data_IF_203844680077
#
_entry.id   IF_203844680077
#
_cell.length_a   1.000
_cell.length_b   1.000
_cell.length_c   1.000
_cell.angle_alpha   90.00
_cell.angle_beta   90.00
_cell.angle_gamma   90.00
#
_symmetry.space_group_name_H-M   'P 1'
#
loop_
_entity.id
_entity.type
_entity.pdbx_description
1 polymer ?
#
# COMPACT_ATOMS: atom_id res chain seq x y z
N UNK A 1 8.13 15.76 24.79
CA UNK A 1 8.32 16.36 23.88
C UNK A 1 9.02 15.96 22.87
N UNK A 2 8.77 15.25 21.86
CA UNK A 2 9.94 15.13 20.47
C UNK A 2 10.04 16.05 19.49
N UNK A 3 11.12 16.49 18.95
CA UNK A 3 11.37 17.44 18.01
C UNK A 3 11.02 16.60 17.01
N UNK A 4 9.96 16.84 16.54
CA UNK A 4 10.30 16.52 15.09
C UNK A 4 11.36 17.22 14.00
N UNK A 5 12.24 16.78 13.85
CA UNK A 5 13.52 17.55 12.84
C UNK A 5 12.64 17.46 11.58
N UNK A 6 11.68 18.26 11.51
CA UNK A 6 11.78 18.50 10.05
C UNK A 6 12.86 19.07 9.22
N UNK A 7 12.88 18.03 8.25
CA UNK A 7 13.98 18.08 7.13
C UNK A 7 14.27 19.80 6.50
N UNK A 8 14.79 20.56 6.56
CA UNK A 8 14.85 21.55 5.76
C UNK A 8 14.60 22.16 4.75
N UNK A 9 12.72 22.50 4.04
CA UNK A 9 12.48 22.81 2.79
C UNK A 9 13.89 23.20 2.14
N UNK A 10 14.80 22.65 0.88
CA UNK A 10 15.22 23.35 -0.05
C UNK A 10 14.23 23.27 -1.01
N UNK A 11 14.33 25.12 -1.15
CA UNK A 11 13.62 25.23 -2.53
C UNK A 11 14.21 24.86 -3.50
N UNK A 12 13.74 24.13 -4.23
CA UNK A 12 13.77 23.01 -5.99
C UNK A 12 14.12 24.57 -6.72
N UNK A 13 15.46 24.75 -7.84
CA UNK A 13 15.81 25.45 -8.51
C UNK A 13 15.05 25.61 -9.50
N UNK A 14 14.40 24.24 -9.90
CA UNK A 14 13.45 24.24 -10.93
C UNK A 14 12.56 22.82 -10.46
N UNK A 15 11.66 23.03 -9.76
CA UNK A 15 10.47 22.16 -9.54
C UNK A 15 9.44 21.25 -10.93
N UNK A 16 9.71 22.17 -12.39
CA UNK A 16 9.69 21.57 -13.41
C UNK A 16 10.23 20.50 -13.86
N UNK A 17 11.38 20.76 -14.29
CA UNK A 17 12.69 19.99 -14.29
C UNK A 17 12.93 18.85 -13.32
N UNK A 18 12.53 18.95 -11.84
CA UNK A 18 12.96 18.04 -10.62
C UNK A 18 11.20 16.73 -11.58
N UNK A 19 10.40 17.59 -11.81
CA UNK A 19 9.01 16.72 -12.02
C UNK A 19 9.28 15.82 -12.87
N UNK A 20 10.17 16.27 -13.89
CA UNK A 20 10.33 15.77 -15.23
C UNK A 20 11.31 14.21 -15.43
N UNK A 21 12.46 14.84 -14.06
CA UNK A 21 13.50 13.86 -13.98
C UNK A 21 12.68 12.45 -12.89
N UNK A 22 12.09 13.06 -12.00
CA UNK A 22 11.46 12.19 -11.39
C UNK A 22 10.05 11.20 -11.82
N UNK A 23 9.64 11.79 -13.18
CA UNK A 23 8.72 10.97 -13.82
C UNK A 23 9.39 9.74 -14.74
N UNK A 24 10.34 10.83 -15.62
CA UNK A 24 10.82 9.70 -16.41
C UNK A 24 12.20 8.56 -15.95
N UNK A 25 12.20 8.45 -14.80
CA UNK A 25 13.12 7.57 -13.84
C UNK A 25 11.94 6.49 -13.00
N UNK A 26 10.46 6.87 -12.85
CA UNK A 26 9.90 6.15 -12.57
C UNK A 26 8.89 5.41 -13.73
N UNK A 27 8.69 6.13 -15.24
CA UNK A 27 8.47 5.59 -16.13
C UNK A 27 9.14 4.39 -16.36
N UNK A 28 10.73 4.55 -16.45
CA UNK A 28 11.67 3.44 -16.83
C UNK A 28 11.71 2.19 -15.47
N UNK A 29 11.24 2.24 -14.21
CA UNK A 29 10.88 1.65 -13.38
C UNK A 29 9.92 0.88 -13.42
N UNK A 30 8.47 1.99 -14.36
CA UNK A 30 7.30 1.13 -14.31
C UNK A 30 7.62 0.33 -15.99
N UNK A 31 8.39 0.22 -16.73
CA UNK A 31 8.41 -0.28 -17.89
C UNK A 31 9.63 -1.49 -17.70
N UNK A 32 10.20 -1.46 -16.53
CA UNK A 32 11.09 -2.72 -16.59
C UNK A 32 9.80 -3.76 -15.12
N UNK A 33 9.05 -3.37 -14.73
CA UNK A 33 8.20 -4.20 -13.65
C UNK A 33 7.11 -5.14 -14.50
N UNK A 34 6.72 -4.14 -15.46
CA UNK A 34 5.65 -5.05 -17.09
C UNK A 34 6.33 -5.69 -17.94
N UNK A 35 7.59 -5.89 -17.73
CA UNK A 35 8.26 -6.85 -18.21
C UNK A 35 8.33 -8.20 -17.63
N UNK A 36 8.30 -7.98 -16.24
CA UNK A 36 8.18 -9.13 -15.43
C UNK A 36 6.97 -9.63 -14.78
N UNK A 37 6.19 -8.44 -14.71
CA UNK A 37 4.77 -9.09 -14.04
C UNK A 37 3.70 -8.88 -15.35
N UNK A 38 3.46 -9.76 -16.00
CA UNK A 38 2.53 -10.17 -17.00
C UNK A 38 1.34 -9.75 -16.05
N UNK A 39 0.50 -8.88 -17.26
CA UNK A 39 -1.21 -8.61 -17.29
C UNK A 39 -1.64 -7.62 -16.89
N UNK A 40 -2.04 -7.17 -15.19
CA UNK A 40 -2.52 -6.32 -15.18
C UNK A 40 -2.15 -5.17 -14.67
N UNK A 41 -1.43 -4.31 -15.85
CA UNK A 41 -0.81 -3.17 -15.53
C UNK A 41 -1.47 -2.14 -14.66
N UNK A 42 -2.81 -1.88 -14.33
CA UNK A 42 -3.18 -1.40 -13.49
C UNK A 42 -2.55 -1.39 -11.79
N UNK A 43 -2.28 -3.03 -11.84
CA UNK A 43 -1.77 -3.44 -10.28
C UNK A 43 -0.28 -3.00 -10.05
N UNK A 44 0.61 -2.23 -10.65
CA UNK A 44 1.83 -2.36 -11.14
C UNK A 44 1.61 -1.09 -11.15
N UNK A 45 1.01 0.29 -11.55
CA UNK A 45 0.81 1.30 -11.21
C UNK A 45 -0.13 1.48 -10.24
N UNK A 46 -0.90 1.21 -9.08
CA UNK A 46 -1.28 1.12 -8.35
C UNK A 46 -0.15 0.90 -7.13
N UNK A 47 0.39 -0.29 -7.22
CA UNK A 47 1.36 -0.56 -6.94
C UNK A 47 2.73 0.75 -6.56
N UNK A 48 3.03 1.38 -7.36
CA UNK A 48 3.62 2.35 -7.46
C UNK A 48 3.30 3.85 -6.93
N UNK A 49 1.79 3.82 -7.12
CA UNK A 49 1.37 5.09 -6.88
C UNK A 49 1.60 4.78 -5.35
N UNK A 50 1.22 3.67 -4.52
CA UNK A 50 1.11 3.17 -3.25
C UNK A 50 2.58 3.93 -2.67
N UNK A 51 4.08 3.12 -3.11
CA UNK A 51 4.84 3.39 -2.96
C UNK A 51 5.46 5.08 -2.91
N UNK A 52 5.29 5.93 -3.95
CA UNK A 52 5.12 6.99 -4.11
C UNK A 52 4.37 7.95 -3.20
N UNK A 53 3.05 7.68 -2.75
CA UNK A 53 2.72 8.25 -2.02
C UNK A 53 3.18 7.78 -0.38
N UNK A 54 4.41 7.25 -0.13
CA UNK A 54 4.82 6.92 1.08
C UNK A 54 3.50 5.89 1.82
N UNK A 55 3.01 5.23 1.35
CA UNK A 55 1.91 4.70 2.15
C UNK A 55 2.05 3.08 2.04
N UNK A 56 1.08 2.22 2.71
CA UNK A 56 1.44 0.68 2.52
C UNK A 56 -0.11 0.09 1.58
N UNK A 57 0.09 -1.03 0.98
CA UNK A 57 -1.13 -1.11 0.16
C UNK A 57 -1.34 -2.62 0.75
N UNK A 58 -2.69 -2.91 0.61
CA UNK A 58 -3.50 -4.38 0.81
C UNK A 58 -3.59 -4.93 -0.51
N UNK A 59 -3.24 -6.46 -1.27
CA UNK A 59 -3.23 -6.64 -2.41
C UNK A 59 -3.86 -7.83 -2.03
N UNK A 60 -5.19 -7.91 -2.25
CA UNK A 60 -6.52 -9.03 -2.51
C UNK A 60 -6.01 -9.88 -3.66
N UNK A 61 -6.44 -11.19 -3.77
CA UNK A 61 -6.50 -11.99 -4.55
C UNK A 61 -6.55 -13.50 -4.64
N UNK A 62 -7.03 -14.31 -5.35
CA UNK A 62 -6.53 -15.77 -4.69
C UNK A 62 -5.09 -16.14 -4.88
N UNK A 63 -4.87 -17.44 -4.42
CA UNK A 63 -2.67 -18.19 -4.53
C UNK A 63 -2.58 -18.04 -6.06
N UNK A 64 -1.19 -17.64 -6.32
CA UNK A 64 -0.73 -17.69 -8.14
C UNK A 64 -1.12 -16.83 -8.63
N UNK A 65 -1.56 -15.78 -8.02
CA UNK A 65 -1.42 -14.47 -9.13
C UNK A 65 -0.19 -13.64 -8.71
N UNK A 66 1.12 -14.25 -9.03
CA UNK A 66 2.48 -14.08 -8.92
C UNK A 66 2.35 -12.34 -7.62
N UNK A 67 1.36 -12.37 -6.26
CA UNK A 67 1.60 -11.72 -5.94
C UNK A 67 2.83 -11.05 -5.26
N UNK A 68 3.63 -12.66 -4.82
CA UNK A 68 5.00 -12.54 -4.29
C UNK A 68 5.78 -11.64 -5.21
N UNK A 69 5.66 -12.11 -6.71
CA UNK A 69 6.84 -11.89 -7.27
C UNK A 69 6.69 -10.48 -7.78
N UNK A 70 5.57 -9.67 -7.57
CA UNK A 70 5.03 -8.50 -7.60
C UNK A 70 6.04 -7.20 -6.70
N UNK A 71 5.92 -7.96 -5.33
CA UNK A 71 6.41 -7.55 -4.22
C UNK A 71 7.94 -7.35 -4.29
N UNK A 72 8.52 -8.75 -4.85
CA UNK A 72 9.95 -8.91 -4.45
C UNK A 72 10.49 -8.20 -6.31
N UNK A 73 9.92 -7.88 -7.15
CA UNK A 73 10.10 -6.60 -8.28
C UNK A 73 10.29 -5.33 -8.47
N UNK A 74 9.09 -5.60 -6.80
CA UNK A 74 9.28 -3.43 -6.95
C UNK A 74 10.07 -3.35 -6.00
N UNK A 75 10.78 -4.49 -4.69
CA UNK A 75 12.24 -4.36 -4.10
C UNK A 75 13.07 -4.32 -4.87
N UNK A 76 13.56 -4.68 -5.75
CA UNK A 76 14.27 -5.11 -6.84
C UNK A 76 14.78 -3.51 -7.55
N UNK A 77 13.68 -3.23 -8.34
CA UNK A 77 13.89 -1.78 -9.42
C UNK A 77 13.86 -0.72 -8.55
N UNK A 78 13.39 -0.85 -7.24
CA UNK A 78 13.46 0.40 -6.39
C UNK A 78 14.28 0.37 -5.84
N UNK A 79 15.48 -0.54 -5.74
CA UNK A 79 16.57 -0.73 -5.09
C UNK A 79 16.25 -1.12 -3.56
N UNK A 80 15.50 -1.20 -2.75
CA UNK A 80 15.10 -1.40 -1.51
C UNK A 80 15.25 -2.89 -0.73
N UNK A 81 15.71 -3.03 0.26
CA UNK A 81 15.62 -3.81 0.93
C UNK A 81 14.29 -4.20 1.09
N UNK A 82 14.62 -5.65 0.66
CA UNK A 82 12.97 -6.70 1.10
C UNK A 82 13.06 -7.81 1.61
N UNK A 83 11.87 -8.44 2.33
CA UNK A 83 12.08 -8.88 3.33
C UNK A 83 10.06 -9.78 2.90
N UNK A 84 10.27 -10.99 3.44
CA UNK A 84 8.72 -11.50 3.42
C UNK A 84 8.58 -12.00 4.57
N UNK A 85 7.44 -12.18 5.02
CA UNK A 85 6.93 -12.64 6.46
C UNK A 85 5.69 -13.49 5.78
N UNK A 86 5.55 -14.80 5.81
CA UNK A 86 3.96 -15.17 5.71
C UNK A 86 3.85 -16.12 7.32
N UNK A 87 2.49 -15.31 7.14
CA UNK A 87 1.46 -15.01 8.63
C UNK A 87 0.64 -16.17 8.34
N UNK A 88 1.14 -17.17 9.59
CA UNK A 88 0.81 -18.25 10.10
C UNK A 88 -0.55 -18.11 11.42
N UNK A 89 -0.85 -19.33 12.07
CA UNK A 89 -1.99 -18.70 12.95
C UNK A 89 -0.98 -19.12 14.36
N UNK A 90 0.28 -19.84 14.18
CA UNK A 90 1.45 -20.15 15.30
C UNK A 90 2.33 -18.45 15.24
N UNK A 91 2.33 -17.44 14.16
CA UNK A 91 3.16 -16.76 14.20
C UNK A 91 2.86 -15.34 15.76
N UNK A 92 4.18 -15.03 16.06
CA UNK A 92 3.97 -14.05 17.31
C UNK A 92 4.43 -13.19 16.85
N UNK A 93 4.10 -12.30 17.56
CA UNK A 93 4.38 -10.75 17.25
C UNK A 93 5.90 -10.51 17.59
N UNK A 94 6.46 -10.92 18.20
CA UNK A 94 8.11 -10.93 18.67
C UNK A 94 8.87 -11.64 17.02
N UNK A 95 8.64 -12.73 16.19
CA UNK A 95 8.60 -13.04 15.00
C UNK A 95 9.04 -12.04 14.12
N UNK A 96 7.98 -10.87 14.35
CA UNK A 96 7.60 -9.78 12.82
C UNK A 96 8.67 -8.50 13.65
N UNK A 97 8.62 -8.45 15.04
CA UNK A 97 9.30 -7.04 15.44
C UNK A 97 10.92 -7.22 15.77
N UNK A 98 10.97 -9.04 16.69
CA UNK A 98 12.35 -8.86 17.12
C UNK A 98 11.98 -9.12 18.57
N UNK A 99 13.01 -10.08 19.25
CA UNK A 99 12.74 -9.74 20.06
C UNK A 99 14.51 -9.24 21.19
N UNK A 100 14.59 -9.38 22.42
CA UNK A 100 15.71 -9.30 23.01
C UNK A 100 16.28 -10.53 23.36
N UNK A 101 17.55 -11.33 23.18
CA UNK A 101 17.62 -12.53 23.92
C UNK A 101 19.05 -12.36 24.65
N UNK A 102 19.20 -13.01 25.91
CA UNK A 102 20.20 -13.01 26.86
C UNK A 102 21.46 -13.51 25.74
N UNK A 103 22.43 -13.05 26.03
CA UNK A 103 24.18 -13.30 25.15
C UNK A 103 25.03 -13.33 26.89
N UNK A 104 26.00 -14.38 26.85
CA UNK A 104 26.72 -14.52 27.43
C UNK A 104 28.14 -14.59 26.90
N UNK A 105 29.02 -13.29 27.16
CA UNK A 105 30.63 -12.74 26.70
C UNK A 105 31.34 -14.08 27.24
N UNK A 106 32.24 -14.28 26.57
CA UNK A 106 33.24 -14.98 26.83
C UNK A 106 34.29 -14.60 27.83
N UNK A 107 33.52 -13.69 28.70
CA UNK A 107 34.07 -13.05 30.11
C UNK A 107 33.24 -13.80 31.04
N UNK A 108 31.79 -14.47 30.67
CA UNK A 108 31.34 -14.83 32.25
C UNK A 108 29.71 -13.48 32.16
N UNK A 109 29.93 -12.34 31.16
CA UNK A 109 28.85 -11.16 31.48
C UNK A 109 27.98 -11.31 30.71
N UNK A 110 26.39 -11.19 31.15
CA UNK A 110 24.85 -11.74 30.81
C UNK A 110 24.60 -9.77 30.28
N UNK A 111 24.09 -10.02 29.03
CA UNK A 111 23.58 -8.86 28.64
C UNK A 111 22.25 -9.31 27.54
N UNK A 112 21.54 -8.53 27.60
CA UNK A 112 20.79 -8.32 26.51
C UNK A 112 20.80 -7.99 25.40
N UNK A 113 20.80 -8.55 24.06
CA UNK A 113 21.04 -7.94 23.21
C UNK A 113 19.50 -8.28 22.05
N UNK A 114 18.95 -6.98 21.68
CA UNK A 114 17.92 -6.91 20.44
C UNK A 114 18.04 -7.51 19.39
N UNK A 115 17.60 -8.48 18.95
CA UNK A 115 17.64 -9.16 17.37
C UNK A 115 16.53 -8.52 16.82
N UNK A 116 16.71 -7.92 15.46
CA UNK A 116 16.19 -7.49 14.54
C UNK A 116 15.28 -7.78 13.92
N UNK A 117 13.25 -8.40 14.22
CA UNK A 117 13.03 -9.24 13.18
C UNK A 117 12.59 -8.28 11.75
N UNK A 118 12.19 -9.62 11.07
CA UNK A 118 11.87 -8.68 9.50
C UNK A 118 11.41 -7.44 9.26
N UNK A 119 10.21 -6.73 10.05
CA UNK A 119 10.02 -5.23 9.88
C UNK A 119 10.90 -4.54 9.75
N UNK A 120 12.16 -4.87 10.44
CA UNK A 120 13.44 -3.93 9.91
C UNK A 120 14.15 -4.20 8.31
N UNK A 121 13.24 -3.45 7.41
CA UNK A 121 13.44 -3.32 6.16
C UNK A 121 12.74 -2.19 5.60
N UNK A 122 13.05 -2.11 4.69
CA UNK A 122 12.85 -0.69 3.55
C UNK A 122 11.13 -1.43 3.09
N UNK A 123 11.28 -2.52 2.77
CA UNK A 123 9.59 -3.14 1.97
C UNK A 123 9.45 -4.34 2.59
N UNK A 124 8.65 -4.52 3.42
CA UNK A 124 8.01 -5.78 3.59
C UNK A 124 6.82 -6.25 3.13
N UNK A 125 6.93 -7.73 2.36
CA UNK A 125 5.88 -8.53 2.36
C UNK A 125 5.32 -8.98 3.47
N UNK A 126 4.05 -8.82 3.79
CA UNK A 126 2.80 -9.41 5.05
C UNK A 126 2.33 -10.47 4.42
N UNK A 127 2.55 -11.78 3.70
CA UNK A 127 2.16 -13.03 2.86
C UNK A 127 0.55 -13.43 3.82
N UNK A 128 -0.19 -13.32 3.61
CA UNK A 128 -1.39 -14.10 3.90
C UNK A 128 -1.89 -13.50 5.37
N UNK A 129 -1.92 -11.95 5.93
CA UNK A 129 -2.15 -11.34 6.65
C UNK A 129 -3.37 -11.98 7.94
N UNK A 130 -4.21 -12.44 7.47
CA UNK A 130 -5.65 -12.60 8.12
C UNK A 130 -5.12 -14.04 8.18
N UNK A 131 -4.10 -14.69 8.01
CA UNK A 131 -4.37 -16.12 8.78
C UNK A 131 -3.50 -15.92 10.45
N UNK A 132 -2.97 -14.54 10.33
CA UNK A 132 -2.14 -14.83 11.98
C UNK A 132 -3.15 -14.12 12.62
N UNK A 133 -2.74 -14.29 14.42
CA UNK A 133 -3.79 -13.91 14.87
C UNK A 133 -3.78 -12.25 15.35
N UNK A 134 -5.19 -11.47 15.87
CA UNK A 134 -5.38 -10.31 16.32
C UNK A 134 -4.29 -9.27 16.82
N UNK A 135 -3.45 -10.57 17.73
CA UNK A 135 -2.22 -9.40 18.09
C UNK A 135 -1.24 -9.69 17.64
N UNK A 136 -0.88 -10.75 16.59
CA UNK A 136 0.49 -10.66 15.67
C UNK A 136 0.01 -9.40 14.71
N UNK A 137 -1.48 -9.42 14.05
CA UNK A 137 -1.76 -8.39 12.79
C UNK A 137 -1.37 -7.00 13.16
N UNK A 138 -1.79 -6.83 15.05
CA UNK A 138 -1.83 -5.36 15.73
C UNK A 138 -0.66 -5.35 16.07
N UNK A 139 0.47 -5.83 16.01
CA UNK A 139 1.90 -5.47 16.12
C UNK A 139 2.36 -5.03 14.40
N UNK A 140 2.56 -6.00 13.71
CA UNK A 140 2.68 -5.06 12.42
C UNK A 140 2.10 -3.65 11.63
N UNK A 141 0.76 -3.70 12.02
CA UNK A 141 -0.40 -2.59 12.05
C UNK A 141 0.42 -1.24 12.57
N UNK A 142 0.75 -1.61 13.90
CA UNK A 142 1.25 -0.22 14.76
C UNK A 142 2.78 -0.07 14.38
N UNK A 143 3.91 -1.11 13.83
CA UNK A 143 4.81 -0.49 13.37
C UNK A 143 4.39 0.42 12.18
N UNK A 144 3.47 -0.02 11.31
CA UNK A 144 3.34 0.98 10.08
C UNK A 144 2.96 2.22 10.49
N UNK A 145 2.16 2.31 11.55
CA UNK A 145 1.85 3.44 11.73
C UNK A 145 2.62 4.34 12.82
N UNK A 146 3.31 4.04 13.39
CA UNK A 146 4.10 4.46 14.42
C UNK A 146 6.05 4.68 14.00
N UNK A 147 6.14 3.37 12.75
CA UNK A 147 7.32 3.45 12.36
C UNK A 147 8.71 3.79 13.03
N UNK A 148 8.40 3.21 14.45
CA UNK A 148 9.14 2.26 15.13
C UNK A 148 8.30 0.97 15.97
N UNK A 149 9.19 -0.36 16.41
CA UNK A 149 8.88 -1.09 17.41
C UNK A 149 9.16 -1.08 18.89
N UNK A 150 8.71 -1.09 19.88
CA UNK A 150 8.80 -1.44 21.20
C UNK A 150 9.11 -2.37 21.73
N UNK A 151 10.19 -2.83 22.42
CA UNK A 151 10.39 -4.28 22.78
C UNK A 151 10.89 -3.63 24.01
N UNK A 152 10.42 -4.17 25.39
CA UNK A 152 11.28 -4.34 26.63
C UNK A 152 11.24 -2.82 27.24
N UNK A 153 10.75 -2.34 26.74
CA UNK A 153 10.32 -0.48 26.67
C UNK A 153 11.43 0.23 26.15
N UNK A 154 12.44 -0.13 25.15
CA UNK A 154 13.05 0.78 24.52
C UNK A 154 12.32 0.35 23.05
N UNK A 155 12.76 1.59 22.56
CA UNK A 155 12.29 2.25 21.16
C UNK A 155 13.72 2.14 20.06
N UNK A 156 13.03 1.23 18.89
CA UNK A 156 13.77 0.72 17.35
C UNK A 156 13.37 1.53 16.53
N UNK A 157 13.46 2.43 15.95
CA UNK A 157 13.31 3.18 14.60
C UNK A 157 13.40 1.74 13.88
N UNK A 158 12.25 2.21 12.59
CA UNK A 158 12.38 1.40 11.57
C UNK A 158 13.18 2.12 10.27
N UNK A 159 13.89 1.75 9.69
CA UNK A 159 13.89 1.82 8.05
C UNK A 159 13.32 3.39 7.20
N UNK A 160 14.08 3.99 7.06
CA UNK A 160 13.24 4.95 6.05
C UNK A 160 13.94 4.88 4.41
N UNK A 161 13.09 4.80 3.57
CA UNK A 161 11.40 4.57 3.85
C UNK A 161 11.04 3.19 4.47
N UNK A 162 9.96 2.46 4.71
CA UNK A 162 9.35 1.89 5.18
C UNK A 162 8.20 1.55 4.88
N UNK A 163 7.79 0.21 3.61
CA UNK A 163 6.45 -0.05 3.35
C UNK A 163 6.22 -1.25 3.44
N UNK A 164 4.88 -1.49 3.28
CA UNK A 164 4.68 -3.26 3.45
C UNK A 164 3.36 -3.31 2.74
N UNK A 165 3.44 -4.25 1.65
CA UNK A 165 2.82 -4.73 1.54
C UNK A 165 1.76 -5.92 1.82
N UNK A 166 0.75 -5.99 2.22
CA UNK A 166 0.02 -7.15 3.26
C UNK A 166 -0.65 -7.47 1.84
N UNK A 167 -0.82 -9.14 2.04
CA UNK A 167 -1.73 -9.51 0.77
C UNK A 167 -2.94 -10.76 2.00
N UNK A 168 -4.00 -10.68 1.45
CA UNK A 168 -5.53 -11.69 1.47
C UNK A 168 -6.06 -12.38 0.52
N UNK A 169 -6.16 -13.47 0.91
CA UNK A 169 -6.76 -14.42 0.23
C UNK A 169 -8.15 -14.87 0.15
N UNK A 170 -9.03 -14.46 -0.60
CA UNK A 170 -10.68 -13.75 -0.42
C UNK A 170 -11.30 -15.43 0.03
N UNK A 171 -10.70 -16.64 -0.51
CA UNK A 171 -11.06 -17.52 -0.26
C UNK A 171 -11.01 -18.78 0.47
N UNK A 172 -10.02 -18.49 1.45
CA UNK A 172 -9.83 -18.74 2.62
C UNK A 172 -10.22 -17.87 3.59
N UNK A 173 -11.38 -18.68 4.51
CA UNK A 173 -12.10 -18.35 5.26
C UNK A 173 -11.72 -19.29 6.54
N UNK A 174 -11.57 -20.63 6.33
CA UNK A 174 -11.55 -21.57 7.48
C UNK A 174 -9.84 -21.36 8.01
N UNK A 175 -9.99 -20.79 9.67
CA UNK A 175 -9.04 -20.59 9.82
C UNK A 175 -8.07 -19.05 10.00
N UNK A 176 -9.00 -17.88 9.45
CA UNK A 176 -8.46 -17.31 9.10
C UNK A 176 -8.76 -15.97 10.74
N UNK A 177 -8.67 -14.43 10.57
CA UNK A 177 -9.23 -13.65 11.53
C UNK A 177 -9.43 -12.40 10.56
N UNK A 178 -10.47 -11.80 10.22
CA UNK A 178 -10.63 -10.88 9.57
C UNK A 178 -9.96 -9.29 10.00
N UNK A 179 -9.56 -8.56 9.20
CA UNK A 179 -8.96 -7.21 10.26
C UNK A 179 -9.73 -6.82 10.13
N UNK A 180 -9.93 -6.12 11.23
CA UNK A 180 -11.62 -4.52 11.84
C UNK A 180 -11.30 -3.58 10.62
N UNK A 181 -12.21 -2.95 9.99
CA UNK A 181 -12.40 -1.87 9.30
C UNK A 181 -11.38 -1.16 9.64
N UNK A 182 -11.43 -0.60 11.13
CA UNK A 182 -10.17 0.54 11.79
C UNK A 182 -8.76 -0.03 11.25
N UNK A 183 -8.67 -0.84 11.48
CA UNK A 183 -7.47 -1.61 10.48
C UNK A 183 -6.60 -1.61 8.71
N UNK A 184 -8.06 -1.77 8.70
CA UNK A 184 -7.72 -1.73 6.79
C UNK A 184 -7.78 -0.42 6.71
N UNK A 185 -7.91 0.53 7.15
CA UNK A 185 -8.05 2.16 7.20
C UNK A 185 -6.43 2.71 7.06
N UNK A 186 -5.47 1.93 7.71
CA UNK A 186 -4.07 2.11 7.81
C UNK A 186 -3.90 1.93 6.47
N UNK A 187 -3.92 0.63 5.17
CA UNK A 187 -3.43 1.02 4.28
C UNK A 187 -3.76 1.62 3.26
N UNK A 188 -3.04 2.38 2.65
CA UNK A 188 -3.59 3.58 1.49
C UNK A 188 -4.34 3.40 0.30
N UNK A 189 -3.74 1.23 -0.23
CA UNK A 189 -5.11 1.26 -0.85
C UNK A 189 -5.31 0.07 -0.87
N UNK A 190 -6.65 -0.64 -1.38
CA UNK A 190 -6.44 -2.39 -1.51
C UNK A 190 -6.26 -2.26 -3.30
N UNK A 191 -5.32 -3.16 -3.69
CA UNK A 191 -5.17 -3.38 -5.09
C UNK A 191 -5.59 -5.03 -5.17
N UNK A 192 -6.89 -4.90 -5.57
CA UNK A 192 -7.36 -6.38 -6.04
C UNK A 192 -6.75 -6.78 -7.41
N UNK A 193 -6.29 -8.09 -7.28
CA UNK A 193 -6.11 -8.75 -8.35
C UNK A 193 -6.49 -9.83 -8.78
N UNK A 194 -7.36 -9.83 -9.97
CA UNK A 194 -8.14 -10.68 -10.77
C UNK A 194 -7.65 -11.78 -11.27
N UNK A 195 -7.50 -12.77 -12.15
CA UNK A 195 -7.51 -13.91 -12.67
C UNK A 195 -6.75 -12.97 -14.22
N UNK A 196 -5.96 -13.40 -14.92
CA UNK A 196 -5.60 -13.21 -16.22
C UNK A 196 -6.71 -13.13 -17.09
N UNK A 197 -6.68 -12.34 -18.37
CA UNK A 197 -7.77 -12.75 -19.01
C UNK A 197 -6.43 -13.96 -20.21
N UNK A 198 -7.44 -14.58 -21.08
CA UNK A 198 -7.51 -15.51 -21.91
C UNK A 198 -5.65 -15.72 -22.56
N UNK A 199 -5.85 -14.15 -23.31
CA UNK A 199 -4.41 -14.13 -24.31
C UNK A 199 -3.20 -13.76 -23.13
N UNK A 200 -3.20 -13.09 -21.94
CA UNK A 200 -2.33 -12.89 -21.18
C UNK A 200 -1.97 -13.85 -20.32
N UNK A 201 -2.88 -14.96 -19.93
CA UNK A 201 -2.92 -16.54 -19.26
C UNK A 201 -2.24 -17.18 -20.46
N UNK A 202 -1.82 -17.00 -21.95
CA UNK A 202 -1.07 -17.77 -23.10
C UNK A 202 0.32 -17.33 -22.60
N UNK A 203 -0.06 -16.02 -22.49
CA UNK A 203 1.85 -15.13 -22.45
C UNK A 203 2.32 -15.86 -21.22
N UNK A 204 1.95 -15.73 -20.11
CA UNK A 204 2.04 -16.49 -18.97
C UNK A 204 2.70 -17.61 -19.22
N UNK A 205 2.04 -18.52 -19.73
CA UNK A 205 2.33 -20.00 -20.02
C UNK A 205 3.38 -19.92 -21.11
N UNK A 206 3.69 -19.30 -21.44
CA UNK A 206 4.76 -19.39 -22.83
C UNK A 206 6.00 -18.60 -22.00
N UNK A 207 6.14 -17.49 -21.21
CA UNK A 207 7.40 -17.62 -20.91
C UNK A 207 7.70 -17.85 -19.39
N UNK A 208 6.65 -18.46 -18.93
CA UNK A 208 7.36 -18.87 -17.63
C UNK A 208 7.90 -20.73 -17.87
N UNK A 209 7.78 -20.93 -18.63
CA UNK A 209 8.00 -22.59 -19.15
C UNK A 209 9.41 -22.16 -20.26
N UNK A 210 9.59 -21.41 -20.92
CA UNK A 210 10.60 -21.24 -21.71
C UNK A 210 12.31 -21.45 -20.80
N UNK A 211 12.23 -21.05 -19.90
CA UNK A 211 13.89 -21.49 -19.48
C UNK A 211 14.55 -19.76 -18.98
N UNK A 212 13.66 -18.97 -20.15
CA UNK A 212 14.44 -17.42 -19.58
C UNK A 212 13.58 -16.92 -18.87
N UNK A 213 14.19 -16.82 -17.59
CA UNK A 213 14.02 -15.63 -16.80
C UNK A 213 14.17 -14.23 -16.76
N UNK A 214 13.77 -13.36 -17.02
CA UNK A 214 14.07 -11.65 -16.87
C UNK A 214 13.97 -11.69 -15.58
N UNK A 215 15.14 -11.10 -15.44
CA UNK A 215 15.73 -10.70 -13.98
C UNK A 215 15.61 -9.26 -13.97
N UNK A 216 14.58 -8.87 -13.06
CA UNK A 216 14.51 -7.45 -12.56
C UNK A 216 15.85 -7.06 -12.38
N UNK A 217 15.90 -5.50 -12.83
CA UNK A 217 17.39 -5.02 -12.37
C UNK A 217 17.06 -3.62 -11.79
N UNK A 218 17.60 -2.70 -10.52
CA UNK A 218 17.47 -2.19 -9.66
C UNK A 218 17.67 -0.54 -11.24
N UNK A 219 16.56 -0.01 -10.97
CA UNK A 219 16.00 1.19 -11.79
C UNK A 219 16.62 2.33 -10.86
N UNK A 220 15.78 2.28 -9.59
CA UNK A 220 15.93 3.46 -8.78
C UNK A 220 16.79 2.85 -7.77
N UNK A 221 17.33 3.86 -6.57
CA UNK A 221 18.05 4.03 -5.33
C UNK A 221 16.67 4.43 -4.14
N UNK A 222 16.87 3.77 -3.17
CA UNK A 222 15.63 4.12 -2.16
C UNK A 222 15.66 5.27 -1.61
N UNK A 223 17.18 6.60 -2.37
CA UNK A 223 17.18 7.84 -1.92
C UNK A 223 16.07 8.80 -2.86
N UNK A 224 15.90 8.21 -3.89
CA UNK A 224 15.60 8.67 -5.53
C UNK A 224 13.75 8.84 -5.16
N UNK A 225 13.60 7.20 -4.41
CA UNK A 225 11.75 7.31 -3.95
C UNK A 225 11.46 8.21 -2.65
N UNK A 226 12.57 8.23 -2.08
CA UNK A 226 12.09 9.06 -0.85
C UNK A 226 11.99 10.68 -1.53
N UNK A 227 12.74 11.27 -2.22
CA UNK A 227 13.29 11.96 -2.78
C UNK A 227 11.71 12.68 -3.44
N UNK A 228 10.95 11.48 -4.19
CA UNK A 228 10.17 11.64 -5.07
C UNK A 228 8.67 12.07 -4.32
N UNK A 229 8.51 11.38 -3.07
CA UNK A 229 7.37 11.05 -2.14
C UNK A 229 7.55 12.52 -1.45
N UNK A 230 8.84 13.05 -1.10
CA UNK A 230 8.64 14.37 -0.92
C UNK A 230 8.16 15.27 -1.79
N UNK A 231 8.57 15.13 -3.37
CA UNK A 231 8.12 15.93 -4.29
C UNK A 231 6.37 15.98 -4.82
N UNK A 232 5.83 14.67 -4.32
CA UNK A 232 4.81 14.10 -4.41
C UNK A 232 3.38 15.07 -3.63
N UNK A 233 4.40 15.45 -2.42
CA UNK A 233 4.18 16.08 -1.08
C UNK A 233 3.65 17.13 -1.27
N UNK A 234 4.74 18.28 -2.03
CA UNK A 234 4.65 19.54 -2.36
C UNK A 234 4.03 19.82 -3.73
N UNK A 235 3.58 18.94 -4.60
CA UNK A 235 3.08 19.02 -5.89
C UNK A 235 1.49 20.11 -5.78
N UNK A 236 1.70 21.16 -5.88
CA UNK A 236 -0.09 21.85 -6.24
C UNK A 236 -1.30 20.57 -6.63
N UNK A 237 -2.17 20.99 -6.30
CA UNK A 237 -3.23 20.59 -6.19
C UNK A 237 -4.79 21.51 -6.45
N UNK A 238 -5.44 21.34 -7.70
CA UNK A 238 -6.47 22.77 -7.91
C UNK A 238 -7.66 22.13 -6.92
N UNK A 239 -8.49 23.43 -6.48
CA UNK A 239 -9.74 23.22 -5.84
C UNK A 239 -11.14 23.10 -5.95
N UNK A 240 -10.99 22.35 -6.87
CA UNK A 240 -12.00 21.71 -7.90
C UNK A 240 -11.41 20.35 -8.25
N UNK A 241 -10.26 19.75 -7.62
CA UNK A 241 -9.85 18.27 -7.13
C UNK A 241 -9.65 18.47 -5.85
N UNK A 242 -10.04 19.23 -4.94
CA UNK A 242 -10.09 18.67 -3.02
C UNK A 242 -11.62 19.02 -3.17
N UNK A 243 -12.23 19.69 -3.37
CA UNK A 243 -13.86 19.83 -3.58
C UNK A 243 -14.90 18.08 -4.22
N UNK A 244 -14.56 17.84 -5.19
CA UNK A 244 -14.26 16.65 -5.40
C UNK A 244 -13.88 15.48 -4.94
N UNK A 245 -12.61 15.37 -3.85
CA UNK A 245 -12.21 14.54 -3.06
C UNK A 245 -13.19 14.59 -1.90
N UNK A 246 -13.47 15.86 -1.33
CA UNK A 246 -14.03 16.13 -0.18
C UNK A 246 -15.54 15.81 -0.35
N UNK A 247 -16.47 16.03 -1.43
CA UNK A 247 -17.62 15.63 -1.43
C UNK A 247 -18.09 14.29 -2.21
N UNK A 248 -16.85 13.31 -2.34
CA UNK A 248 -17.08 11.92 -2.70
C UNK A 248 -17.09 11.23 -1.57
N UNK A 249 -16.04 11.73 -0.72
CA UNK A 249 -15.47 10.91 0.89
C UNK A 249 -16.96 11.30 1.40
N UNK A 250 -17.66 12.34 1.70
CA UNK A 250 -18.66 12.76 2.25
C UNK A 250 -19.52 12.13 1.61
N UNK A 251 -20.04 11.74 0.58
CA UNK A 251 -21.47 11.31 0.03
C UNK A 251 -21.35 9.63 0.29
N UNK A 252 -20.08 9.36 0.55
CA UNK A 252 -19.89 7.89 0.82
C UNK A 252 -20.13 7.25 2.37
N UNK A 253 -20.42 8.45 3.26
CA UNK A 253 -20.82 7.96 4.30
C UNK A 253 -22.12 7.64 5.17
N UNK A 254 -22.74 6.88 5.59
CA UNK A 254 -24.11 6.53 6.35
C UNK A 254 -24.87 7.89 6.12
N UNK A 255 -24.00 8.93 6.88
CA UNK A 255 -24.80 10.32 8.12
C UNK A 255 -24.77 11.28 6.27
N UNK A 256 -24.73 11.24 5.03
CA UNK A 256 -24.27 12.06 4.33
C UNK A 256 -25.59 12.44 3.66
N UNK A 257 -26.79 11.98 4.04
CA UNK A 257 -28.18 12.13 3.28
C UNK A 257 -27.94 11.93 2.06
N UNK A 258 -27.03 11.13 0.85
CA UNK A 258 -27.24 10.20 0.18
C UNK A 258 -28.22 8.65 0.26
N UNK A 259 -29.29 8.45 -0.73
CA UNK A 259 -30.04 7.56 -0.40
C UNK A 259 -29.42 6.23 -0.22
N UNK A 260 -28.74 6.42 -1.68
CA UNK A 260 -27.97 5.05 -1.55
C UNK A 260 -27.24 4.03 -0.20
N UNK A 261 -26.30 5.43 0.09
CA UNK A 261 -25.23 5.62 1.28
C UNK A 261 -26.26 4.74 2.31
N UNK A 262 -26.92 5.56 2.51
CA UNK A 262 -27.84 5.68 4.07
C UNK A 262 -28.27 4.65 4.04
N UNK A 263 -29.25 4.04 2.70
CA UNK A 263 -29.71 2.17 3.22
C UNK A 263 -28.48 1.14 2.95
N UNK A 264 -27.57 1.50 2.54
CA UNK A 264 -26.75 0.22 1.65
C UNK A 264 -25.43 0.30 2.74
N UNK A 265 -24.81 1.40 3.15
CA UNK A 265 -23.69 1.20 3.87
C UNK A 265 -23.79 1.37 5.51
N UNK A 266 -22.96 0.27 6.39
CA UNK A 266 -22.96 0.55 7.92
C UNK A 266 -22.16 1.51 8.86
N UNK A 267 -20.89 1.11 7.40
CA UNK A 267 -19.58 1.99 8.09
C UNK A 267 -18.81 2.71 6.68
N UNK A 268 -19.10 3.62 6.86
CA UNK A 268 -18.45 4.79 5.83
C UNK A 268 -16.47 5.70 5.77
N UNK A 269 -15.78 5.75 4.91
CA UNK A 269 -14.66 6.62 4.98
C UNK A 269 -14.32 7.87 5.72
N UNK A 270 -13.12 8.11 6.61
CA UNK A 270 -13.09 8.85 7.61
C UNK A 270 -11.87 9.74 6.65
N UNK A 271 -11.68 10.82 7.60
CA UNK A 271 -10.58 11.98 6.86
C UNK A 271 -9.34 11.31 6.29
N UNK A 272 -8.71 10.03 6.67
CA UNK A 272 -7.80 8.96 6.13
C UNK A 272 -8.02 8.81 4.51
N UNK A 273 -9.36 8.99 3.94
CA UNK A 273 -9.80 8.84 2.40
C UNK A 273 -9.31 9.61 1.90
N UNK A 274 -9.76 10.86 2.16
CA UNK A 274 -9.38 12.10 1.62
C UNK A 274 -8.30 11.95 1.38
N UNK A 275 -7.13 12.19 2.87
CA UNK A 275 -5.77 12.10 2.78
C UNK A 275 -5.41 11.28 1.37
N UNK A 276 -5.55 9.98 1.81
CA UNK A 276 -5.27 9.08 0.65
C UNK A 276 -5.55 9.46 -0.59
N UNK A 277 -6.81 9.91 -1.52
CA UNK A 277 -7.22 10.75 -2.27
C UNK A 277 -6.17 11.71 -2.72
N UNK A 278 -5.79 12.61 -1.59
CA UNK A 278 -5.09 13.91 -1.59
C UNK A 278 -3.58 13.66 -2.54
N UNK A 279 -3.02 12.29 -1.73
CA UNK A 279 -1.68 11.55 -2.03
C UNK A 279 -1.53 11.26 -3.22
N UNK A 280 -2.23 10.32 -3.66
CA UNK A 280 -2.27 9.21 -4.29
C UNK A 280 -2.68 9.98 -6.03
N UNK A 281 -3.42 10.81 -5.50
CA UNK A 281 -3.92 11.74 -7.16
C UNK A 281 -2.64 12.35 -7.34
N UNK A 282 -1.93 13.21 -6.83
CA UNK A 282 -0.90 13.64 -7.07
C UNK A 282 0.53 12.83 -7.42
N UNK A 283 0.51 11.31 -7.12
CA UNK A 283 1.57 10.05 -6.93
C UNK A 283 1.30 9.87 -8.60
N UNK A 284 -0.10 10.20 -8.75
CA UNK A 284 -0.50 9.44 -10.00
C UNK A 284 -0.40 10.07 -11.17
N UNK A 285 -0.77 11.32 -11.06
CA UNK A 285 -0.04 12.60 -12.16
C UNK A 285 1.49 12.64 -12.33
N UNK A 286 2.15 12.72 -11.45
CA UNK A 286 3.55 12.32 -11.23
C UNK A 286 3.84 11.42 -12.34
N UNK A 287 3.70 10.20 -11.66
CA UNK A 287 3.59 8.94 -12.44
C UNK A 287 3.12 9.03 -13.89
N UNK A 288 2.44 9.68 -14.55
CA UNK A 288 2.16 10.14 -15.80
C UNK A 288 2.63 11.69 -16.49
N UNK A 289 3.57 12.17 -15.98
CA UNK A 289 4.48 12.77 -16.42
C UNK A 289 3.56 14.36 -16.16
N UNK A 290 2.44 14.25 -14.80
CA UNK A 290 1.87 15.83 -14.92
C UNK A 290 2.32 16.56 -13.97
N UNK A 291 2.02 17.91 -13.42
CA UNK A 291 2.57 18.55 -12.54
C UNK A 291 1.40 18.89 -11.43
N UNK A 292 0.05 18.41 -11.89
CA UNK A 292 -0.74 18.56 -11.24
C UNK A 292 -2.03 17.25 -11.37
N UNK A 293 -2.80 17.22 -10.29
CA UNK A 293 -3.73 15.73 -10.32
C UNK A 293 -4.99 16.90 -11.34
N UNK A 294 -6.10 15.80 -11.78
CA UNK A 294 -7.34 16.28 -11.86
C UNK A 294 -8.14 15.19 -11.07
N UNK A 295 -9.60 15.72 -11.61
CA UNK A 295 -10.56 15.16 -11.24
C UNK A 295 -10.78 13.17 -12.06
N UNK A 296 -10.02 13.34 -13.17
CA UNK A 296 -9.82 12.00 -13.85
C UNK A 296 -8.84 10.90 -12.39
N UNK A 297 -7.89 11.59 -12.08
CA UNK A 297 -6.95 10.88 -10.75
C UNK A 297 -8.25 10.14 -9.99
N UNK A 298 -9.07 11.30 -9.53
CA UNK A 298 -9.77 10.87 -8.45
C UNK A 298 -10.92 9.58 -8.55
N UNK A 299 -11.38 9.93 -10.15
CA UNK A 299 -11.89 9.15 -10.47
C UNK A 299 -11.40 7.55 -10.54
N UNK A 300 -10.34 7.28 -11.27
CA UNK A 300 -9.32 6.43 -11.30
C UNK A 300 -9.21 5.57 -9.78
N UNK A 301 -8.64 6.45 -9.28
CA UNK A 301 -8.12 6.00 -7.50
C UNK A 301 -9.24 5.78 -6.31
N UNK A 302 -10.56 6.31 -7.12
CA UNK A 302 -11.94 5.97 -5.54
C UNK A 302 -12.26 4.66 -5.45
N UNK A 303 -12.15 3.79 -5.97
CA UNK A 303 -12.56 2.21 -6.15
C UNK A 303 -11.76 2.13 -4.92
N UNK A 304 -9.95 1.75 -5.48
CA UNK A 304 -8.66 0.97 -4.64
C UNK A 304 -8.81 1.92 -3.06
N UNK A 305 -9.04 3.15 -2.94
CA UNK A 305 -8.97 3.65 -1.53
C UNK A 305 -10.34 3.62 -0.79
N UNK A 306 -11.64 3.59 -1.72
CA UNK A 306 -13.14 3.36 -0.85
C UNK A 306 -13.15 1.88 -0.11
N UNK A 307 -12.67 1.15 -1.20
CA UNK A 307 -13.00 -0.08 -1.14
C UNK A 307 -13.31 -0.83 0.20
N UNK A 308 -12.05 -0.94 0.95
CA UNK A 308 -11.69 -1.25 2.29
C UNK A 308 -11.84 -0.15 3.42
N UNK A 309 -12.34 0.85 3.12
CA UNK A 309 -13.04 1.68 4.17
C UNK A 309 -14.49 1.92 3.86
N UNK A 310 -15.18 0.69 3.55
CA UNK A 310 -16.54 1.31 3.16
C UNK A 310 -17.17 -0.39 3.82
N UNK A 311 -18.54 -0.61 4.69
CA UNK A 311 -19.35 -1.44 4.61
C UNK A 311 -19.97 -1.27 4.35
N UNK A 312 -20.56 -2.96 4.26
CA UNK A 312 -22.33 -2.94 3.44
C UNK A 312 -23.13 -3.11 4.63
N UNK A 313 -24.31 -2.35 5.23
CA UNK A 313 -25.54 -2.87 5.83
C UNK A 313 -25.63 -4.83 5.60
N UNK A 314 -26.25 -5.28 6.16
CA UNK A 314 -26.74 -6.78 6.75
C UNK A 314 -27.88 -7.08 5.29
N UNK A 315 -28.35 -6.06 4.76
CA UNK A 315 -29.79 -6.49 4.08
C UNK A 315 -28.99 -6.00 2.72
N UNK A 316 -28.21 -4.78 2.47
CA UNK A 316 -27.57 -4.90 0.94
C UNK A 316 -26.68 -6.37 0.91
N UNK A 317 -26.05 -6.63 1.83
CA UNK A 317 -25.31 -8.02 2.06
C UNK A 317 -26.58 -9.08 1.21
N UNK A 318 -27.32 -9.05 1.85
CA UNK A 318 -28.75 -10.14 1.15
C UNK A 318 -28.93 -9.96 -0.03
N UNK A 319 -29.43 -8.74 -0.13
CA UNK A 319 -29.52 -8.06 -1.51
C UNK A 319 -28.68 -8.23 -2.75
N UNK A 320 -27.48 -8.76 -2.72
CA UNK A 320 -26.57 -9.05 -3.06
C UNK A 320 -25.50 -7.80 -4.10
N UNK A 321 -25.77 -6.56 -3.21
CA UNK A 321 -25.27 -4.92 -3.18
C UNK A 321 -24.00 -5.03 -3.32
N UNK A 322 -23.10 -4.83 -4.68
CA UNK A 322 -21.87 -4.38 -4.72
C UNK A 322 -21.02 -3.39 -4.42
N UNK A 323 -20.67 -3.47 -3.01
CA UNK A 323 -19.71 -1.99 -2.95
C UNK A 323 -18.79 -1.45 -3.75
N UNK A 324 -17.99 -1.96 -4.80
CA UNK A 324 -17.91 -1.32 -6.09
C UNK A 324 -18.96 -0.82 -7.31
N UNK A 325 -19.83 -0.89 -6.96
CA UNK A 325 -21.27 -0.50 -8.18
C UNK A 325 -21.25 0.68 -7.61
N UNK A 326 -21.44 0.83 -5.79
CA UNK A 326 -22.02 1.92 -5.04
C UNK A 326 -20.46 2.89 -5.39
N UNK A 327 -19.27 2.94 -5.24
CA UNK A 327 -18.33 3.79 -5.31
C UNK A 327 -18.68 4.37 -7.01
N UNK A 328 -19.19 3.36 -7.81
CA UNK A 328 -18.84 3.89 -9.18
C UNK A 328 -20.24 4.91 -9.59
N UNK A 329 -21.28 4.54 -8.78
CA UNK A 329 -22.09 5.91 -8.98
C UNK A 329 -21.84 6.84 -8.09
N UNK A 330 -21.39 6.53 -7.16
CA UNK A 330 -20.76 8.16 -6.42
C UNK A 330 -19.50 9.11 -7.18
N UNK A 331 -18.48 8.08 -7.43
CA UNK A 331 -17.53 8.72 -8.84
C UNK A 331 -18.54 9.67 -9.77
N UNK A 332 -18.94 8.57 -10.40
CA UNK A 332 -20.19 9.62 -11.10
C UNK A 332 -21.01 10.59 -11.62
N UNK A 333 -21.37 11.03 -10.05
CA UNK A 333 -22.34 12.09 -9.63
C UNK A 333 -21.47 12.84 -9.38
N UNK A 334 -20.20 12.98 -8.08
CA UNK A 334 -19.33 13.89 -7.58
C UNK A 334 -17.99 14.07 -8.25
N UNK A 335 -17.74 13.38 -8.98
CA UNK A 335 -16.29 13.54 -10.12
C UNK A 335 -16.64 13.57 -11.12
#
# INVERSE_FOLDING_TARGET
MSTLTSTPYIPLQDPVAEAERIAARFLSARTALREVILGDNDVVDLALITLLSAGHGLIVGVPGLAKTKLVETLGIVLGLETKRVQFTPDLMPADITGSEVLEESSEGRRSFRFIKGPVFTSLLMADEINRASPRTQSALLQAMQEHHVTVSGNRYDLPTPFHVFATQNPIEQEGTYPLPEAQLDRFLMQIDVAYPDAKTEKDILIQTTRGETHQAMAMLLADELITAQNFVRMMPIGDSVVDAILALVRAARPESGEADCAEHISWGPGPRAGQALMLATRARALLQGRLAPSQDDVAALALPILKHRMALTYRARAEGIAIDDLIKRLVKRFV
#
